data_IF_366003029478
#
_entry.id   IF_366003029478
#
_cell.length_a   1.000
_cell.length_b   1.000
_cell.length_c   1.000
_cell.angle_alpha   90.00
_cell.angle_beta   90.00
_cell.angle_gamma   90.00
#
_symmetry.space_group_name_H-M   'P 1'
#
loop_
_entity.id
_entity.type
_entity.pdbx_description
1 polymer ?
#
# COMPACT_ATOMS: atom_id res chain seq x y z
N UNK A 1 10.81 -7.30 -2.32
CA UNK A 1 9.93 -6.62 -2.78
C UNK A 1 9.37 -6.50 -4.11
N UNK A 2 7.89 -6.73 -4.32
CA UNK A 2 7.49 -7.09 -6.02
C UNK A 2 6.60 -5.47 -6.56
N UNK A 3 7.24 -5.11 -7.32
CA UNK A 3 6.75 -3.57 -8.18
C UNK A 3 5.52 -3.97 -9.27
N UNK A 4 4.70 -3.85 -9.46
CA UNK A 4 3.66 -3.65 -10.23
C UNK A 4 3.35 -2.64 -10.81
N UNK A 5 3.68 -2.59 -12.00
CA UNK A 5 2.81 -1.01 -13.12
C UNK A 5 1.20 -1.73 -13.29
N UNK A 6 0.52 -0.22 -12.31
CA UNK A 6 -1.16 0.01 -12.80
C UNK A 6 -0.85 0.41 -13.90
N UNK A 7 -1.71 0.63 -15.59
CA UNK A 7 -2.09 1.25 -16.83
C UNK A 7 -3.55 1.13 -16.63
N UNK A 8 -4.36 0.61 -15.99
CA UNK A 8 -5.77 0.44 -16.10
C UNK A 8 -6.53 1.59 -15.66
N UNK A 9 -7.67 1.69 -15.34
CA UNK A 9 -8.72 2.89 -15.68
C UNK A 9 -9.25 2.47 -14.54
N UNK A 10 -9.15 3.19 -13.58
CA UNK A 10 -9.57 2.98 -12.30
C UNK A 10 -11.42 3.16 -11.69
N UNK A 11 -11.57 2.16 -11.21
CA UNK A 11 -12.90 1.94 -10.56
C UNK A 11 -13.79 2.68 -9.24
N UNK A 12 -14.77 3.24 -9.62
CA UNK A 12 -15.09 4.21 -8.13
C UNK A 12 -15.71 3.00 -7.63
N UNK A 13 -15.78 2.50 -5.93
CA UNK A 13 -16.27 1.79 -4.89
C UNK A 13 -15.73 0.22 -5.14
N UNK A 14 -14.60 0.28 -6.04
CA UNK A 14 -14.00 -1.10 -6.03
C UNK A 14 -13.28 -2.13 -5.63
N UNK A 15 -13.65 -3.27 -5.34
CA UNK A 15 -13.46 -4.63 -4.39
C UNK A 15 -12.61 -5.32 -5.35
N UNK A 16 -11.78 -6.22 -4.58
CA UNK A 16 -11.03 -7.40 -5.00
C UNK A 16 -11.44 -8.16 -6.15
N UNK A 17 -12.85 -8.42 -6.25
CA UNK A 17 -13.59 -9.24 -7.01
C UNK A 17 -13.84 -8.35 -8.22
N UNK A 18 -13.79 -6.74 -8.55
CA UNK A 18 -14.24 -5.78 -9.46
C UNK A 18 -13.16 -6.29 -10.38
N UNK A 19 -11.39 -6.49 -10.15
CA UNK A 19 -10.42 -6.63 -10.63
C UNK A 19 -10.03 -7.70 -11.59
N UNK A 20 -10.79 -7.48 -12.46
CA UNK A 20 -10.54 -8.38 -13.10
C UNK A 20 -9.85 -7.81 -14.78
N UNK A 21 -9.83 -8.95 -15.73
CA UNK A 21 -9.02 -9.20 -16.71
C UNK A 21 -7.33 -8.82 -17.17
N UNK A 22 -6.93 -8.61 -18.22
CA UNK A 22 -5.73 -9.04 -18.23
C UNK A 22 -4.75 -8.34 -17.75
N UNK A 23 -4.64 -6.97 -17.61
CA UNK A 23 -3.90 -6.31 -16.76
C UNK A 23 -4.04 -6.69 -15.04
N UNK A 24 -4.50 -7.16 -14.73
CA UNK A 24 -4.99 -7.28 -13.12
C UNK A 24 -4.21 -8.72 -12.61
N UNK A 25 -4.15 -9.81 -13.82
CA UNK A 25 -3.72 -11.10 -13.09
C UNK A 25 -2.76 -10.95 -12.40
N UNK A 26 -1.19 -10.48 -12.52
CA UNK A 26 -0.22 -10.42 -11.77
C UNK A 26 -0.58 -9.45 -10.30
N UNK A 27 -1.99 -8.43 -10.72
CA UNK A 27 -1.98 -7.80 -9.22
C UNK A 27 -3.03 -8.47 -8.64
N UNK A 28 -4.00 -9.68 -8.84
CA UNK A 28 -4.34 -10.33 -8.12
C UNK A 28 -3.63 -11.49 -7.58
N UNK A 29 -2.70 -11.94 -8.09
CA UNK A 29 -2.18 -13.03 -7.64
C UNK A 29 -1.08 -12.43 -6.41
N UNK A 30 -0.94 -10.93 -6.65
CA UNK A 30 0.52 -10.77 -5.65
C UNK A 30 -0.76 -10.44 -4.45
N UNK A 31 -1.66 -10.32 -4.37
CA UNK A 31 -2.69 -10.16 -3.20
C UNK A 31 -3.10 -11.22 -2.77
N UNK A 32 -3.38 -12.41 -3.33
CA UNK A 32 -3.25 -13.83 -2.76
C UNK A 32 -2.43 -14.20 -2.33
N UNK A 33 -1.10 -13.47 -2.52
CA UNK A 33 0.57 -14.17 -2.04
C UNK A 33 0.72 -13.60 -0.69
N UNK A 34 0.08 -12.16 -0.44
CA UNK A 34 0.26 -11.45 0.80
C UNK A 34 -0.68 -12.11 1.95
N UNK A 35 -1.39 -11.99 1.59
CA UNK A 35 -3.15 -12.46 2.43
C UNK A 35 -2.44 -14.59 2.67
N UNK A 36 -1.76 -15.23 1.91
CA UNK A 36 -0.96 -16.40 2.28
C UNK A 36 0.40 -16.16 3.34
N UNK A 37 0.50 -14.85 3.24
CA UNK A 37 2.00 -14.71 4.03
C UNK A 37 3.09 -15.16 3.17
N UNK A 38 2.96 -15.25 1.79
CA UNK A 38 4.07 -15.90 1.12
C UNK A 38 4.87 -14.35 0.70
N UNK A 39 4.28 -13.20 0.74
CA UNK A 39 4.80 -12.14 0.36
C UNK A 39 4.61 -11.13 1.22
N UNK A 40 5.15 -10.16 2.01
CA UNK A 40 4.75 -9.18 2.94
C UNK A 40 4.83 -7.89 2.51
N UNK A 41 5.21 -7.48 1.27
CA UNK A 41 5.81 -6.08 0.76
C UNK A 41 5.40 -6.86 -0.64
N UNK A 42 4.62 -5.42 -1.17
CA UNK A 42 4.96 -4.94 -2.80
C UNK A 42 4.45 -3.76 -2.94
N UNK A 43 5.38 -3.18 -4.24
CA UNK A 43 4.88 -1.73 -4.55
C UNK A 43 4.09 -1.61 -6.23
N UNK A 44 3.32 -0.67 -6.06
CA UNK A 44 2.43 -0.63 -7.32
C UNK A 44 2.71 0.76 -7.63
N UNK A 45 3.07 1.11 -8.96
CA UNK A 45 3.22 1.93 -9.66
C UNK A 45 2.11 2.14 -10.74
N UNK A 46 2.30 3.68 -11.09
CA UNK A 46 1.83 3.89 -12.41
C UNK A 46 1.11 5.48 -12.65
N UNK A 47 1.27 5.68 -13.49
CA UNK A 47 0.62 7.57 -13.56
C UNK A 47 -0.56 7.86 -12.54
N UNK A 48 -0.40 9.37 -12.95
CA UNK A 48 -2.31 9.52 -12.34
C UNK A 48 -3.15 9.08 -12.89
N UNK A 49 -4.19 8.95 -11.82
CA UNK A 49 -5.86 8.41 -12.59
C UNK A 49 -5.63 6.59 -13.14
N UNK A 50 -4.54 6.00 -12.55
CA UNK A 50 -3.94 4.62 -13.17
C UNK A 50 -4.97 3.61 -11.96
N UNK A 51 -5.64 4.35 -10.64
CA UNK A 51 -6.62 3.25 -9.48
C UNK A 51 -5.55 2.94 -8.58
N UNK A 52 -4.53 3.56 -8.30
CA UNK A 52 -3.79 2.78 -7.49
C UNK A 52 -4.02 3.04 -5.82
N UNK A 53 -4.76 4.22 -5.58
CA UNK A 53 -5.96 4.49 -4.67
C UNK A 53 -6.43 3.27 -4.28
N UNK A 54 -7.69 3.52 -5.55
CA UNK A 54 -8.79 2.27 -5.15
C UNK A 54 -8.39 0.82 -4.77
N UNK A 55 -7.07 0.52 -5.55
CA UNK A 55 -6.10 -0.89 -5.34
C UNK A 55 -5.94 -1.23 -3.67
N UNK A 56 -5.40 0.06 -3.40
CA UNK A 56 -4.58 0.02 -1.92
C UNK A 56 -6.12 -0.38 -1.03
N UNK A 57 -7.03 0.65 -1.52
CA UNK A 57 -8.51 0.32 -0.41
C UNK A 57 -9.11 -0.88 -0.81
N UNK A 58 -9.42 -1.35 -1.47
CA UNK A 58 -9.83 -2.19 -1.77
C UNK A 58 -8.72 -3.82 -1.04
N UNK A 59 -7.72 -3.55 -1.47
CA UNK A 59 -6.21 -4.21 -0.22
C UNK A 59 -6.92 -4.35 0.74
N UNK A 60 -6.98 -3.33 1.68
CA UNK A 60 -7.12 -3.31 3.07
C UNK A 60 -8.44 -3.41 3.44
N UNK A 61 -9.88 -3.22 1.90
CA UNK A 61 -11.16 -3.82 2.71
C UNK A 61 -10.95 -5.44 2.77
N UNK A 62 -9.81 -5.74 1.90
CA UNK A 62 -10.17 -7.72 1.33
C UNK A 62 -9.26 -7.78 2.89
N UNK A 63 -8.75 -7.02 4.04
CA UNK A 63 -8.05 -7.56 4.93
C UNK A 63 -9.36 -7.24 6.39
N UNK A 64 -9.72 -6.42 6.12
CA UNK A 64 -11.01 -6.19 7.27
C UNK A 64 -12.09 -7.15 7.41
N UNK A 65 -12.24 -7.81 5.96
CA UNK A 65 -13.32 -9.21 5.96
C UNK A 65 -12.89 -10.21 6.12
N UNK A 66 -11.64 -10.76 6.41
CA UNK A 66 -10.35 -11.72 7.07
C UNK A 66 -10.87 -11.45 8.33
N UNK A 67 -10.99 -10.29 9.10
CA UNK A 67 -10.91 -10.24 10.60
C UNK A 67 -9.86 -9.46 11.20
N UNK A 68 -8.63 -8.72 9.97
CA UNK A 68 -7.60 -8.30 10.15
C UNK A 68 -7.56 -6.88 10.27
N UNK A 69 -6.77 -6.01 10.84
CA UNK A 69 -6.71 -4.42 10.83
C UNK A 69 -5.64 -4.22 9.96
N UNK A 70 -6.44 -3.01 9.02
CA UNK A 70 -5.69 -2.19 8.17
C UNK A 70 -5.87 -0.90 8.27
N UNK A 71 -4.36 -0.19 7.59
CA UNK A 71 -5.20 1.09 7.43
C UNK A 71 -4.37 1.89 5.93
N UNK A 72 -5.04 2.49 5.30
CA UNK A 72 -4.45 3.36 4.35
C UNK A 72 -4.37 4.84 4.72
N UNK A 73 -2.65 5.19 4.08
CA UNK A 73 -2.59 6.72 4.71
C UNK A 73 -2.02 7.28 3.28
N UNK A 74 -2.02 8.13 2.96
CA UNK A 74 -1.46 9.27 2.05
C UNK A 74 -0.38 9.77 2.49
N UNK A 75 0.89 9.67 2.22
CA UNK A 75 2.19 10.17 2.61
C UNK A 75 2.34 11.62 1.95
N UNK A 76 1.24 11.79 0.97
CA UNK A 76 1.32 13.27 0.81
C UNK A 76 0.39 14.31 1.74
N UNK A 77 -0.69 13.74 2.64
CA UNK A 77 -1.50 13.96 3.62
C UNK A 77 -0.79 14.47 4.49
N UNK A 78 0.30 13.93 4.89
CA UNK A 78 0.59 13.42 6.40
C UNK A 78 2.04 14.37 6.27
N UNK A 79 2.39 15.31 5.03
CA UNK A 79 3.65 15.66 4.96
C UNK A 79 3.91 16.96 6.43
N UNK A 80 2.56 17.33 6.40
CA UNK A 80 2.56 18.28 7.39
C UNK A 80 1.98 18.48 8.62
N UNK A 81 2.10 17.14 9.03
CA UNK A 81 1.90 16.08 10.23
C UNK A 81 3.15 15.96 11.07
N UNK A 82 3.02 15.76 12.27
CA UNK A 82 4.47 15.76 12.82
C UNK A 82 4.52 13.95 12.09
N UNK A 83 6.00 13.56 12.59
CA UNK A 83 6.39 12.01 12.01
C UNK A 83 6.10 10.98 12.82
N UNK A 84 5.67 11.49 14.40
CA UNK A 84 5.03 10.24 15.41
C UNK A 84 3.54 10.10 14.54
N UNK A 85 2.89 10.50 13.78
CA UNK A 85 1.78 9.93 13.15
C UNK A 85 1.94 8.82 12.62
N UNK A 86 3.01 8.49 12.25
CA UNK A 86 3.31 7.08 11.53
C UNK A 86 3.44 6.33 12.70
N UNK A 87 4.30 6.17 13.35
CA UNK A 87 4.11 5.74 14.53
C UNK A 87 3.26 4.69 14.90
N UNK A 88 2.03 5.33 14.55
CA UNK A 88 0.50 4.92 15.24
C UNK A 88 0.20 4.12 14.10
N UNK A 89 1.05 3.82 12.96
CA UNK A 89 0.55 2.69 11.77
C UNK A 89 1.16 1.21 12.56
N UNK A 90 2.07 1.26 13.28
CA UNK A 90 2.84 -0.06 13.32
C UNK A 90 1.80 -0.98 14.15
N UNK A 91 0.78 -0.62 14.43
CA UNK A 91 -0.41 -1.38 15.11
C UNK A 91 -0.86 -2.15 13.92
N UNK A 92 -1.04 -1.98 13.11
CA UNK A 92 -2.06 -2.71 12.02
C UNK A 92 -1.49 -3.87 10.95
N UNK A 93 -2.18 -4.70 10.77
CA UNK A 93 -1.92 -6.03 10.32
C UNK A 93 -1.60 -5.26 8.86
N UNK A 94 -2.07 -4.77 8.63
CA UNK A 94 -1.72 -3.90 6.92
C UNK A 94 -1.63 -2.24 7.41
N UNK A 95 -0.22 -2.10 6.32
CA UNK A 95 -0.48 -0.64 6.16
C UNK A 95 -0.56 -0.53 4.85
N UNK A 96 -1.01 0.60 4.00
CA UNK A 96 -1.20 0.54 2.73
C UNK A 96 -0.73 2.20 2.37
N UNK A 97 0.42 2.52 1.87
CA UNK A 97 1.11 3.56 2.04
C UNK A 97 0.93 4.63 0.63
N UNK A 98 0.33 5.59 0.59
CA UNK A 98 -0.15 5.69 -0.66
C UNK A 98 0.94 7.19 -1.01
N UNK A 99 1.29 6.96 -2.51
CA UNK A 99 1.75 8.49 -2.63
C UNK A 99 3.26 8.19 -2.27
N UNK A 100 4.29 7.30 -2.45
CA UNK A 100 5.30 7.47 -1.33
C UNK A 100 6.57 8.57 -1.97
N UNK A 101 6.27 8.79 -3.45
CA UNK A 101 7.22 9.85 -4.50
C UNK A 101 7.27 11.44 -3.43
N UNK A 102 5.98 11.12 -2.31
CA UNK A 102 5.89 12.71 -1.71
C UNK A 102 7.03 12.84 -0.58
N UNK A 103 7.44 11.57 -0.22
CA UNK A 103 8.67 11.63 0.87
C UNK A 103 10.04 11.83 0.00
N UNK A 104 9.96 12.14 -1.39
CA UNK A 104 11.36 12.23 -2.01
C UNK A 104 11.78 13.56 -1.58
N UNK A 105 13.40 13.81 -1.28
CA UNK A 105 14.10 14.84 -0.68
C UNK A 105 13.55 15.58 1.16
N UNK A 106 12.74 14.78 1.51
CA UNK A 106 12.32 14.85 2.97
C UNK A 106 12.94 14.17 3.73
N UNK A 107 13.88 14.22 4.49
CA UNK A 107 14.54 13.53 4.65
C UNK A 107 13.74 12.68 6.45
N UNK A 108 13.74 14.05 7.04
CA UNK A 108 13.02 13.31 8.51
C UNK A 108 11.51 12.32 8.13
N UNK A 109 10.68 12.55 6.77
CA UNK A 109 9.74 11.81 6.39
C UNK A 109 10.56 10.17 6.07
N UNK A 110 11.80 10.21 5.21
CA UNK A 110 12.17 8.75 4.68
C UNK A 110 12.98 8.46 5.81
N UNK A 111 12.98 8.72 7.24
CA UNK A 111 13.73 7.82 8.28
C UNK A 111 12.53 7.54 8.97
N UNK A 112 11.56 8.21 9.20
CA UNK A 112 10.49 8.01 9.82
C UNK A 112 9.48 6.38 9.10
N UNK A 113 9.47 6.97 7.79
CA UNK A 113 8.99 5.61 7.00
C UNK A 113 9.91 4.25 6.82
N UNK A 114 11.15 4.41 7.03
CA UNK A 114 11.86 3.71 6.91
C UNK A 114 11.94 2.88 8.56
N UNK A 115 12.07 3.53 9.59
CA UNK A 115 11.76 3.36 10.71
C UNK A 115 10.34 2.19 10.64
N UNK A 116 9.21 2.62 9.82
CA UNK A 116 8.08 2.06 9.87
C UNK A 116 8.35 0.24 9.36
N UNK A 117 8.72 0.38 8.50
CA UNK A 117 9.44 -0.62 7.56
C UNK A 117 10.04 -1.80 8.04
N UNK A 118 11.05 -1.25 9.01
CA UNK A 118 11.99 -2.20 9.71
C UNK A 118 10.94 -2.92 10.93
N UNK A 119 10.19 -2.06 11.60
CA UNK A 119 9.47 -2.41 12.72
C UNK A 119 8.43 -3.23 12.31
N UNK A 120 7.62 -3.26 10.95
CA UNK A 120 6.70 -4.39 10.27
C UNK A 120 7.45 -5.38 9.67
N UNK A 121 8.72 -5.63 9.32
CA UNK A 121 9.44 -6.68 9.21
C UNK A 121 9.69 -7.19 9.92
N UNK A 122 10.18 -7.09 11.34
CA UNK A 122 10.26 -7.51 12.52
C UNK A 122 9.36 -8.34 13.23
N UNK A 123 8.09 -7.50 13.38
CA UNK A 123 6.93 -7.45 13.94
C UNK A 123 5.70 -8.69 12.58
N UNK A 124 6.38 -8.45 11.88
CA UNK A 124 5.53 -10.00 10.86
C UNK A 124 4.60 -9.36 10.27
N UNK A 125 4.15 -7.95 10.25
CA UNK A 125 3.26 -7.20 9.56
C UNK A 125 3.01 -6.97 7.71
N UNK A 126 2.33 -6.58 7.42
CA UNK A 126 2.56 -6.64 5.95
C UNK A 126 2.59 -4.98 5.30
N UNK A 127 3.00 -4.56 4.37
CA UNK A 127 3.16 -3.06 3.70
C UNK A 127 2.97 -3.37 2.58
N UNK A 128 1.66 -2.15 1.68
CA UNK A 128 1.68 -1.88 0.40
C UNK A 128 2.00 -0.56 -0.25
N UNK A 129 2.67 -0.33 -0.87
CA UNK A 129 2.98 1.24 -1.53
C UNK A 129 2.18 1.19 -2.63
N UNK A 130 2.09 3.13 -2.95
CA UNK A 130 1.84 2.91 -4.25
C UNK A 130 2.42 4.14 -4.55
N UNK A 131 2.66 4.65 -5.47
CA UNK A 131 3.74 5.67 -6.33
C UNK A 131 3.31 6.18 -7.67
N UNK A 132 3.38 6.82 -8.53
CA UNK A 132 3.91 7.24 -9.78
C UNK A 132 5.00 6.84 -10.86
N UNK A 133 5.90 6.64 -9.73
CA UNK A 133 7.16 6.68 -10.29
C UNK A 133 7.72 5.41 -9.80
N UNK A 134 8.26 4.31 -10.63
CA UNK A 134 9.15 2.77 -10.26
C UNK A 134 9.85 2.74 -9.75
#
# INVERSE_FOLDING_TARGET
MRQLQLDIEPQLDARISDFSGPGWGPVIDAIRQLHAGLMNRFYVYGGAGSGKSHLLSAICDSYLDVGKTAIQVSLLELLDAPTEAITSLERFDLVALDDIEAISGVPHWQKAVFHLINYNNEEGGQLVFSSRVA
#
